data_IF_630729307568
#
_entry.id   IF_630729307568
#
_cell.length_a   1.000
_cell.length_b   1.000
_cell.length_c   1.000
_cell.angle_alpha   90.00
_cell.angle_beta   90.00
_cell.angle_gamma   90.00
#
_symmetry.space_group_name_H-M   'P 1'
#
loop_
_entity.id
_entity.type
_entity.pdbx_description
1 polymer ?
#
# COMPACT_ATOMS: atom_id res chain seq x y z
N UNK A 1 18.86 8.66 17.38
CA UNK A 1 17.93 8.07 16.27
C UNK A 1 18.32 7.56 15.08
N UNK A 2 18.61 5.89 15.45
CA UNK A 2 19.06 5.58 14.25
C UNK A 2 17.61 4.38 13.67
N UNK A 3 17.35 4.42 12.64
CA UNK A 3 16.91 3.20 11.42
C UNK A 3 16.96 4.17 9.81
N UNK A 4 17.63 2.87 9.25
CA UNK A 4 18.23 2.66 8.12
C UNK A 4 18.02 1.17 7.31
N UNK A 5 16.98 0.90 6.74
CA UNK A 5 17.44 0.46 5.53
C UNK A 5 16.25 -0.29 4.45
N UNK A 6 16.74 -0.14 2.98
CA UNK A 6 16.14 0.07 1.75
C UNK A 6 15.25 -1.24 1.47
N UNK A 7 14.58 -1.05 0.36
CA UNK A 7 14.68 -1.51 -1.03
C UNK A 7 14.31 -0.80 -2.33
N UNK A 8 14.78 -0.44 -2.90
CA UNK A 8 14.25 -0.03 -4.39
C UNK A 8 14.43 -1.88 -5.05
N UNK A 9 13.66 -1.79 -6.07
CA UNK A 9 13.48 -3.35 -6.47
C UNK A 9 13.82 -2.96 -8.10
N UNK A 10 14.26 -2.34 -8.62
CA UNK A 10 14.85 -2.19 -9.96
C UNK A 10 16.16 -2.45 -10.13
N UNK A 11 16.31 -3.57 -11.11
CA UNK A 11 17.76 -3.82 -12.02
C UNK A 11 18.93 -4.03 -11.18
N UNK A 12 19.20 -5.16 -10.49
CA UNK A 12 20.37 -6.00 -11.30
C UNK A 12 20.21 -7.66 -10.74
N UNK A 13 19.37 -8.06 -12.09
CA UNK A 13 19.51 -9.60 -12.03
C UNK A 13 19.60 -9.71 -13.57
N UNK A 14 20.95 -9.66 -13.95
CA UNK A 14 21.26 -10.55 -15.50
C UNK A 14 22.47 -9.58 -16.01
N UNK A 15 23.21 -10.89 -16.24
CA UNK A 15 24.80 -10.46 -16.89
C UNK A 15 25.88 -9.55 -15.84
N UNK A 16 26.75 -10.89 -14.60
CA UNK A 16 28.26 -11.23 -14.41
C UNK A 16 29.23 -9.85 -14.28
N UNK A 17 28.60 -8.83 -14.11
CA UNK A 17 29.45 -7.93 -13.64
C UNK A 17 28.93 -7.20 -12.39
N UNK A 18 29.38 -7.24 -10.91
CA UNK A 18 28.89 -6.95 -9.68
C UNK A 18 30.02 -5.60 -9.79
N UNK A 19 29.13 -4.67 -10.04
CA UNK A 19 29.65 -2.78 -9.49
C UNK A 19 28.45 -2.26 -8.49
N UNK A 20 28.33 -3.37 -7.22
CA UNK A 20 27.26 -2.64 -6.42
C UNK A 20 27.19 -0.71 -6.36
N UNK A 21 26.43 -0.44 -7.12
CA UNK A 21 26.12 1.23 -7.77
C UNK A 21 25.42 2.02 -5.91
N UNK A 22 26.52 2.73 -5.69
CA UNK A 22 26.05 3.54 -4.91
C UNK A 22 24.27 3.64 -4.40
N UNK A 23 23.57 3.04 -3.35
CA UNK A 23 22.51 2.91 -2.44
C UNK A 23 22.09 4.05 -1.87
N UNK A 24 21.51 4.84 -2.85
CA UNK A 24 20.69 6.48 -3.01
C UNK A 24 19.46 6.47 -1.46
N UNK A 25 20.53 6.75 -0.33
CA UNK A 25 19.42 6.69 0.92
C UNK A 25 18.57 7.79 0.27
N UNK A 26 16.94 7.45 0.30
CA UNK A 26 16.05 8.33 0.47
C UNK A 26 15.72 8.60 1.83
N UNK A 27 16.11 9.78 1.92
CA UNK A 27 15.39 10.54 3.38
C UNK A 27 14.10 11.27 3.46
N UNK A 28 13.48 11.53 4.31
CA UNK A 28 11.92 11.60 4.47
C UNK A 28 12.30 13.31 3.98
N UNK A 29 11.58 14.33 3.14
CA UNK A 29 11.52 15.63 2.80
C UNK A 29 10.69 16.48 4.76
N UNK A 30 11.98 16.10 5.62
CA UNK A 30 10.84 16.35 6.80
C UNK A 30 10.42 18.46 7.17
N UNK A 31 10.65 19.02 6.04
CA UNK A 31 9.73 20.16 5.68
C UNK A 31 8.39 19.98 5.66
N UNK A 32 7.67 18.52 4.55
CA UNK A 32 6.64 18.74 4.09
C UNK A 32 5.96 17.28 4.78
N UNK A 33 6.98 16.75 5.43
CA UNK A 33 6.44 15.25 6.51
C UNK A 33 5.59 15.52 7.14
N UNK A 34 4.18 15.56 7.12
CA UNK A 34 2.99 15.08 7.89
C UNK A 34 2.33 13.65 8.09
N UNK A 35 1.60 13.24 9.09
CA UNK A 35 0.34 12.33 9.32
C UNK A 35 -0.40 12.32 8.39
N UNK A 36 -1.05 11.45 8.01
CA UNK A 36 -2.50 11.40 7.29
C UNK A 36 -3.70 11.30 7.81
N UNK A 37 -3.27 9.72 8.83
CA UNK A 37 -4.17 8.94 9.41
C UNK A 37 -3.73 7.98 9.79
N UNK A 38 -3.91 7.18 10.96
CA UNK A 38 -3.36 6.31 11.65
C UNK A 38 -1.69 5.99 11.50
N UNK A 39 -1.68 4.86 10.60
CA UNK A 39 -0.35 4.65 10.51
C UNK A 39 0.23 5.36 8.76
N UNK A 40 -0.42 5.85 8.64
CA UNK A 40 -0.12 6.65 6.98
C UNK A 40 0.15 8.29 7.34
N UNK A 41 1.39 8.29 6.45
CA UNK A 41 1.84 9.76 6.60
C UNK A 41 3.03 10.09 4.72
N UNK A 42 2.92 11.25 4.55
CA UNK A 42 3.30 11.40 3.41
C UNK A 42 4.01 12.69 3.54
N UNK A 43 5.35 13.29 2.81
CA UNK A 43 5.83 14.26 2.04
C UNK A 43 5.04 14.59 0.91
N UNK A 44 6.33 15.63 0.43
CA UNK A 44 5.95 16.32 -1.01
C UNK A 44 6.36 15.04 -2.10
N UNK A 45 6.86 14.20 -1.21
CA UNK A 45 7.29 13.07 -2.58
C UNK A 45 6.86 11.86 -2.32
N UNK A 46 6.35 11.08 -1.91
CA UNK A 46 6.22 9.95 -1.05
C UNK A 46 5.03 9.71 -0.32
N UNK A 47 4.22 9.13 -0.19
CA UNK A 47 3.69 7.93 0.83
C UNK A 47 4.39 7.37 1.62
N UNK A 48 3.83 6.68 2.94
CA UNK A 48 4.59 5.83 3.92
C UNK A 48 3.88 5.38 4.86
N UNK A 49 3.69 3.81 5.31
CA UNK A 49 3.04 3.23 6.07
C UNK A 49 3.79 2.28 6.97
N UNK A 50 3.78 2.65 8.16
CA UNK A 50 4.69 2.31 9.48
C UNK A 50 5.54 2.69 9.38
N UNK A 51 6.32 4.16 8.32
CA UNK A 51 7.48 4.57 8.45
C UNK A 51 7.89 4.12 6.98
N UNK A 52 7.54 3.29 6.40
CA UNK A 52 8.58 2.59 5.03
C UNK A 52 7.32 3.44 4.09
N UNK A 53 8.45 3.42 3.20
CA UNK A 53 8.01 4.64 2.12
C UNK A 53 7.55 3.15 0.93
N UNK A 54 6.39 4.04 0.38
CA UNK A 54 5.19 3.06 -0.38
C UNK A 54 5.47 3.88 -2.19
N UNK A 55 6.57 2.74 -3.13
CA UNK A 55 7.30 3.73 -3.76
C UNK A 55 6.28 3.27 -5.07
N UNK A 56 5.26 2.66 -4.98
CA UNK A 56 4.97 2.25 -6.27
C UNK A 56 3.17 2.77 -6.30
N UNK A 57 2.79 3.58 -5.23
CA UNK A 57 2.21 4.43 -4.64
C UNK A 57 2.08 6.11 -5.42
N UNK A 58 0.84 6.32 -6.59
CA UNK A 58 1.06 7.82 -6.96
C UNK A 58 0.70 8.60 -5.79
N UNK A 59 1.61 9.55 -5.32
CA UNK A 59 0.98 10.43 -4.55
C UNK A 59 -0.04 11.49 -4.59
N UNK A 60 0.04 11.63 -6.02
CA UNK A 60 -1.03 12.95 -6.50
C UNK A 60 -2.72 12.27 -6.33
N UNK A 61 -2.66 10.88 -6.77
CA UNK A 61 -3.87 10.26 -6.76
C UNK A 61 -4.56 9.56 -5.67
N UNK A 62 -3.49 9.51 -4.02
CA UNK A 62 -3.26 8.69 -3.06
C UNK A 62 -4.71 9.29 -2.66
N UNK A 63 -5.37 8.78 -1.94
CA UNK A 63 -7.01 8.91 -1.10
C UNK A 63 -6.78 7.52 -0.09
N UNK A 64 -6.94 7.75 1.18
CA UNK A 64 -7.06 6.99 2.12
C UNK A 64 -9.12 6.60 2.24
N UNK A 65 -9.24 5.48 2.44
CA UNK A 65 -10.71 5.03 2.49
C UNK A 65 -10.72 4.31 3.23
N UNK A 66 -12.61 3.73 3.67
CA UNK A 66 -12.72 3.50 4.65
C UNK A 66 -11.88 2.22 4.80
N UNK A 67 -11.84 1.79 6.76
CA UNK A 67 -11.32 0.45 7.08
C UNK A 67 -9.81 0.43 6.60
N UNK A 68 -9.53 -0.73 5.94
CA UNK A 68 -8.17 -0.87 5.48
C UNK A 68 -7.89 -0.14 4.36
N UNK A 69 -8.38 -0.07 3.28
CA UNK A 69 -8.28 0.64 2.52
C UNK A 69 -7.85 1.75 1.83
N UNK A 70 -7.31 1.80 1.57
CA UNK A 70 -6.30 3.07 0.25
C UNK A 70 -6.52 2.55 -1.45
N UNK A 71 -6.66 3.92 -1.78
CA UNK A 71 -6.30 3.96 -3.45
C UNK A 71 -5.82 5.08 -4.18
N UNK A 72 -5.29 4.66 -4.98
CA UNK A 72 -4.19 5.44 -6.21
C UNK A 72 -5.40 5.71 -7.33
N UNK A 73 -4.66 6.39 -8.76
CA UNK A 73 -4.89 5.74 -9.70
C UNK A 73 -4.60 4.48 -10.46
N UNK A 74 -3.57 4.07 -9.79
CA UNK A 74 -3.20 2.55 -10.23
C UNK A 74 -4.21 1.65 -10.07
N UNK A 75 -4.45 1.72 -8.68
CA UNK A 75 -5.86 0.73 -7.84
C UNK A 75 -6.03 0.55 -6.62
N UNK A 76 -6.32 -0.12 -5.48
CA UNK A 76 -6.91 -0.20 -4.09
C UNK A 76 -5.92 -1.45 -3.17
N UNK A 77 -5.41 -0.75 -2.36
CA UNK A 77 -4.23 -0.95 -1.91
C UNK A 77 -4.63 -1.20 -0.22
N UNK A 78 -4.21 -2.44 0.20
CA UNK A 78 -4.30 -2.48 1.36
C UNK A 78 -2.88 -3.10 2.39
N UNK A 79 -2.68 -2.93 3.84
CA UNK A 79 -1.61 -3.06 4.22
C UNK A 79 -1.52 -4.40 4.78
N UNK A 80 -1.45 -5.10 3.87
CA UNK A 80 -1.07 -6.83 4.29
C UNK A 80 0.25 -7.30 4.01
N UNK A 81 1.05 -6.55 3.26
CA UNK A 81 2.62 -6.64 2.73
C UNK A 81 3.53 -6.69 4.26
N UNK A 82 4.43 -7.56 4.02
CA UNK A 82 5.46 -7.65 5.04
C UNK A 82 6.73 -8.39 4.10
N UNK A 83 7.65 -7.53 3.82
CA UNK A 83 8.75 -8.10 3.55
C UNK A 83 9.89 -8.60 5.18
N UNK A 84 10.59 -9.59 5.35
CA UNK A 84 11.12 -10.12 6.78
C UNK A 84 12.40 -10.02 6.13
N UNK A 85 13.77 -9.57 6.47
CA UNK A 85 14.72 -9.97 6.07
C UNK A 85 15.97 -9.71 7.50
N UNK A 86 16.34 -10.77 7.81
CA UNK A 86 17.05 -11.06 8.88
C UNK A 86 16.16 -10.75 10.37
N UNK A 87 16.38 -9.17 10.95
CA UNK A 87 16.26 -8.39 11.75
C UNK A 87 15.35 -6.86 11.12
N UNK A 88 15.24 -7.06 9.89
CA UNK A 88 14.29 -5.89 9.84
C UNK A 88 13.09 -6.42 8.87
N UNK A 89 11.70 -5.75 9.07
CA UNK A 89 10.55 -6.16 8.63
C UNK A 89 10.01 -4.79 7.99
N UNK A 90 9.50 -4.46 7.17
CA UNK A 90 9.57 -3.31 6.00
C UNK A 90 8.00 -4.24 5.85
N UNK A 91 7.46 -3.21 5.80
CA UNK A 91 5.44 -2.73 5.54
C UNK A 91 5.34 -2.33 4.44
N UNK A 92 4.41 -2.84 3.55
CA UNK A 92 4.16 -2.23 2.42
C UNK A 92 2.38 -2.54 1.74
N UNK A 93 2.32 -1.66 1.31
CA UNK A 93 0.44 -1.53 0.87
C UNK A 93 0.59 -3.05 -0.57
N UNK A 94 -0.28 -3.53 -0.12
CA UNK A 94 -0.20 -4.47 -1.05
C UNK A 94 -1.52 -4.51 -2.16
N UNK A 95 -1.20 -4.27 -3.04
CA UNK A 95 -2.52 -3.78 -4.65
C UNK A 95 -3.37 -4.96 -4.66
N UNK A 96 -4.70 -5.12 -4.55
CA UNK A 96 -5.49 -5.66 -4.96
C UNK A 96 -5.64 -6.07 -6.27
N UNK A 97 -5.82 -7.65 -6.96
CA UNK A 97 -5.86 -7.75 -8.37
C UNK A 97 -7.45 -8.10 -8.16
N UNK A 98 -8.10 -8.23 -9.80
CA UNK A 98 -8.99 -8.26 -10.16
C UNK A 98 -10.20 -7.07 -9.58
N UNK A 99 -9.96 -5.96 -8.89
CA UNK A 99 -10.75 -4.87 -8.61
C UNK A 99 -11.29 -4.21 -9.70
N UNK A 100 -13.19 -3.94 -9.81
CA UNK A 100 -13.06 -2.95 -10.81
C UNK A 100 -12.89 -1.63 -9.66
N UNK A 101 -11.90 -0.91 -10.30
CA UNK A 101 -11.34 0.03 -9.55
C UNK A 101 -12.66 1.62 -9.44
N UNK A 102 -13.41 1.55 -10.37
CA UNK A 102 -14.29 2.55 -10.75
C UNK A 102 -15.33 2.73 -9.85
N UNK A 103 -15.97 1.27 -9.27
CA UNK A 103 -17.02 1.08 -8.91
C UNK A 103 -16.80 0.75 -7.70
N UNK A 104 -15.63 0.80 -6.91
CA UNK A 104 -15.20 -0.38 -5.96
C UNK A 104 -15.69 1.47 -4.54
N UNK A 105 -16.70 0.67 -3.90
CA UNK A 105 -16.98 1.45 -2.41
C UNK A 105 -16.63 0.75 -1.20
N UNK A 106 -15.75 1.33 -0.57
CA UNK A 106 -15.91 1.22 1.10
C UNK A 106 -16.83 1.43 1.99
N UNK A 107 -16.67 0.45 2.92
CA UNK A 107 -17.91 0.74 4.27
C UNK A 107 -17.62 1.17 5.27
N UNK A 108 -17.94 2.28 6.03
CA UNK A 108 -17.88 2.19 7.58
C UNK A 108 -17.76 0.91 8.71
N UNK A 109 -18.86 0.46 8.56
CA UNK A 109 -19.28 -1.03 9.41
C UNK A 109 -19.05 -1.49 8.43
N UNK A 110 -19.01 -3.05 8.70
CA UNK A 110 -19.22 -3.84 8.14
C UNK A 110 -20.89 -4.12 7.87
N UNK A 111 -21.17 -4.71 6.43
CA UNK A 111 -22.67 -4.92 5.94
C UNK A 111 -22.80 -6.47 5.97
N UNK A 112 -23.72 -7.09 5.91
CA UNK A 112 -24.07 -8.43 5.73
C UNK A 112 -25.02 -8.69 4.52
N UNK A 113 -25.11 -9.81 3.96
CA UNK A 113 -26.33 -10.40 3.09
C UNK A 113 -26.07 -11.80 3.13
N UNK A 114 -27.16 -12.47 3.10
CA UNK A 114 -27.31 -14.09 3.20
C UNK A 114 -26.34 -14.59 3.83
N UNK A 115 -25.76 -13.50 5.34
CA UNK A 115 -25.67 -14.75 6.15
C UNK A 115 -23.63 -14.11 5.74
N UNK A 116 -23.13 -13.51 4.78
CA UNK A 116 -21.89 -13.15 4.40
C UNK A 116 -21.47 -11.39 4.90
N UNK A 117 -20.35 -11.53 5.70
CA UNK A 117 -19.96 -10.09 5.77
C UNK A 117 -19.22 -9.33 4.77
N UNK A 118 -19.03 -8.08 4.34
CA UNK A 118 -18.37 -7.39 3.68
C UNK A 118 -18.35 -6.29 4.14
N UNK A 119 -16.87 -5.50 3.81
CA UNK A 119 -16.63 -4.30 4.12
C UNK A 119 -16.08 -3.27 3.08
N UNK A 120 -16.56 -4.06 1.56
CA UNK A 120 -16.17 -3.69 0.63
C UNK A 120 -16.65 -3.91 -0.61
N UNK A 121 -17.02 -3.34 -1.67
CA UNK A 121 -18.14 -4.04 -2.93
C UNK A 121 -17.50 -2.94 -4.13
N UNK A 122 -17.53 -3.81 -5.19
CA UNK A 122 -17.56 -3.39 -7.05
C UNK A 122 -18.57 -3.84 -7.28
N UNK A 123 -18.41 -3.33 -8.70
CA UNK A 123 -20.19 -3.69 -9.72
C UNK A 123 -20.06 -5.53 -9.67
N UNK A 124 -19.02 -6.36 -9.47
CA UNK A 124 -18.77 -7.49 -9.85
C UNK A 124 -19.17 -8.46 -8.21
N UNK A 125 -18.55 -7.70 -7.23
CA UNK A 125 -18.36 -8.91 -5.84
C UNK A 125 -18.27 -7.96 -4.86
N UNK A 126 -18.64 -8.71 -3.61
CA UNK A 126 -18.38 -8.27 -1.98
C UNK A 126 -17.13 -8.72 -1.87
N UNK A 127 -16.53 -7.82 -1.07
CA UNK A 127 -15.11 -8.15 -0.14
C UNK A 127 -15.02 -7.88 1.04
N UNK A 128 -14.33 -8.49 1.57
CA UNK A 128 -14.18 -8.68 3.28
C UNK A 128 -12.66 -8.79 3.53
N UNK A 129 -12.13 -7.41 4.06
CA UNK A 129 -10.80 -7.10 4.35
C UNK A 129 -10.07 -7.23 3.00
N UNK A 130 -10.36 -7.02 1.69
CA UNK A 130 -9.58 -7.09 0.53
C UNK A 130 -9.98 -8.65 -0.20
N UNK A 131 -10.51 -9.47 0.05
CA UNK A 131 -10.76 -10.73 -0.54
C UNK A 131 -12.04 -10.80 -0.75
N UNK A 132 -12.25 -10.96 -2.17
CA UNK A 132 -13.67 -11.52 -2.65
C UNK A 132 -14.31 -12.42 -1.41
N UNK A 133 -15.51 -12.83 -1.13
CA UNK A 133 -16.14 -13.44 -0.10
C UNK A 133 -17.54 -13.78 -0.95
N UNK A 134 -18.01 -12.81 -2.03
CA UNK A 134 -19.27 -13.00 -2.69
C UNK A 134 -18.87 -12.26 -4.36
N UNK A 135 -20.07 -13.15 -4.95
CA UNK A 135 -20.59 -12.40 -6.16
C UNK A 135 -21.98 -12.02 -6.45
N UNK A 136 -21.87 -10.29 -7.16
CA UNK A 136 -23.36 -9.54 -7.05
C UNK A 136 -23.49 -10.09 -8.46
#
# INVERSE_FOLDING_TARGET
MKKVIFILLSTIIFSGSTKLGETKRIEPDFKSYEKISGSYYKDSNYIYYNGDIQYLIDLNSFELLNGLYSKDKNGIYIPRGQIKERKTVIYYLSRLNNIDVQTFITHESNKEINRIIYDAEDKNYYYYRGNIVNKK
#
